data_IF_573968420970
#
_entry.id   IF_573968420970
#
_cell.length_a   1.000
_cell.length_b   1.000
_cell.length_c   1.000
_cell.angle_alpha   90.00
_cell.angle_beta   90.00
_cell.angle_gamma   90.00
#
_symmetry.space_group_name_H-M   'P 1'
#
loop_
_entity.id
_entity.type
_entity.pdbx_description
1 polymer ?
#
# COMPACT_ATOMS: atom_id res chain seq x y z
N UNK A 1 4.04 5.39 -22.92
CA UNK A 1 3.14 4.13 -23.61
C UNK A 1 2.09 4.25 -21.69
N UNK A 2 0.76 4.03 -21.97
CA UNK A 2 0.01 4.36 -20.75
C UNK A 2 0.38 3.08 -19.91
N UNK A 3 0.34 3.33 -18.83
CA UNK A 3 0.31 2.13 -18.08
C UNK A 3 -0.73 0.92 -17.82
N UNK A 4 -0.25 -0.10 -17.84
CA UNK A 4 -0.94 -1.53 -18.25
C UNK A 4 -1.86 -2.03 -16.47
N UNK A 5 -1.61 -1.25 -15.60
CA UNK A 5 -2.06 -1.70 -14.23
C UNK A 5 -3.04 -1.45 -13.93
N UNK A 6 -4.21 -0.18 -14.66
CA UNK A 6 -5.56 -0.71 -15.02
C UNK A 6 -6.53 -1.90 -15.15
N UNK A 7 -5.34 -2.10 -16.26
CA UNK A 7 -5.54 -3.46 -17.14
C UNK A 7 -5.87 -4.73 -16.70
N UNK A 8 -4.34 -4.77 -15.99
CA UNK A 8 -3.96 -6.27 -15.35
C UNK A 8 -4.77 -6.05 -14.05
N UNK A 9 -5.32 -5.16 -13.27
CA UNK A 9 -5.43 -5.21 -12.31
C UNK A 9 -7.61 -6.01 -12.48
N UNK A 10 -7.99 -5.64 -13.42
CA UNK A 10 -9.20 -6.18 -14.46
C UNK A 10 -9.45 -7.31 -14.25
N UNK A 11 -8.07 -8.02 -15.20
CA UNK A 11 -7.33 -8.79 -15.64
C UNK A 11 -7.46 -9.90 -14.16
N UNK A 12 -6.81 -9.57 -13.16
CA UNK A 12 -6.79 -10.27 -12.00
C UNK A 12 -7.83 -10.20 -10.90
N UNK A 13 -8.86 -9.93 -11.46
CA UNK A 13 -10.31 -9.68 -11.19
C UNK A 13 -11.12 -10.59 -11.43
N UNK A 14 -10.91 -10.71 -13.21
CA UNK A 14 -11.81 -11.15 -13.87
C UNK A 14 -11.15 -12.73 -13.73
N UNK A 15 -9.98 -13.20 -13.71
CA UNK A 15 -9.38 -14.08 -13.97
C UNK A 15 -9.47 -15.29 -13.06
N UNK A 16 -10.29 -14.49 -11.92
CA UNK A 16 -9.64 -15.06 -10.34
C UNK A 16 -11.31 -15.95 -9.87
N UNK A 17 -12.07 -16.81 -9.86
CA UNK A 17 -13.11 -17.12 -9.95
C UNK A 17 -12.80 -17.87 -7.86
N UNK A 18 -12.00 -18.44 -8.08
CA UNK A 18 -11.42 -18.42 -6.51
C UNK A 18 -11.15 -17.31 -5.76
N UNK A 19 -11.16 -16.12 -5.69
CA UNK A 19 -11.01 -15.01 -4.73
C UNK A 19 -12.60 -14.37 -4.86
N UNK A 20 -13.49 -14.63 -5.92
CA UNK A 20 -15.17 -14.15 -6.24
C UNK A 20 -15.94 -15.38 -5.27
N UNK A 21 -15.58 -16.56 -4.48
CA UNK A 21 -15.88 -17.28 -3.35
C UNK A 21 -16.35 -16.82 -2.06
N UNK A 22 -17.61 -16.17 -2.30
CA UNK A 22 -18.74 -15.88 -1.06
C UNK A 22 -19.14 -14.25 -1.20
N UNK A 23 -19.13 -14.00 -2.79
CA UNK A 23 -20.39 -12.55 -2.62
C UNK A 23 -19.60 -11.16 -2.54
N UNK A 24 -17.65 -11.42 -2.42
CA UNK A 24 -17.37 -9.80 -2.04
C UNK A 24 -16.46 -9.64 -3.18
N UNK A 25 -16.97 -8.48 -3.46
CA UNK A 25 -15.58 -7.98 -4.47
C UNK A 25 -14.49 -7.34 -3.52
N UNK A 26 -13.72 -8.82 -3.62
CA UNK A 26 -12.85 -8.56 -2.74
C UNK A 26 -11.47 -7.79 -2.54
N UNK A 27 -10.74 -7.43 -3.95
CA UNK A 27 -10.01 -6.88 -4.10
C UNK A 27 -10.13 -5.69 -5.52
N UNK A 28 -10.95 -5.06 -5.53
CA UNK A 28 -11.45 -3.73 -6.50
C UNK A 28 -11.30 -2.94 -5.36
N UNK A 29 -11.22 -1.58 -5.94
CA UNK A 29 -11.21 -0.18 -5.50
C UNK A 29 -12.46 -0.45 -4.56
N UNK A 30 -12.25 0.12 -2.96
CA UNK A 30 -13.34 -0.08 -2.02
C UNK A 30 -14.81 1.26 -2.56
N UNK A 31 -14.32 1.96 -3.36
CA UNK A 31 -15.29 3.43 -3.37
C UNK A 31 -14.85 4.47 -2.88
N UNK A 32 -14.93 6.04 -2.93
CA UNK A 32 -14.12 6.94 -3.26
C UNK A 32 -15.21 7.28 -1.13
N UNK A 33 -16.14 7.26 -1.10
CA UNK A 33 -16.72 7.11 0.25
C UNK A 33 -15.88 6.48 1.61
N UNK A 34 -15.18 5.45 1.05
CA UNK A 34 -14.47 4.44 2.34
C UNK A 34 -13.36 4.92 2.41
N UNK A 35 -12.86 6.03 1.74
CA UNK A 35 -11.09 6.46 1.87
C UNK A 35 -11.10 7.33 3.01
N UNK A 36 -12.24 7.65 4.04
CA UNK A 36 -11.94 8.94 5.02
C UNK A 36 -10.50 9.13 5.69
N UNK A 37 -10.30 10.49 5.64
CA UNK A 37 -8.96 11.05 5.96
C UNK A 37 -9.66 11.94 7.36
N UNK A 38 -9.53 11.78 8.35
CA UNK A 38 -9.37 12.78 9.84
C UNK A 38 -8.37 13.20 10.65
N UNK A 39 -8.55 14.75 10.75
CA UNK A 39 -7.75 15.56 11.03
C UNK A 39 -6.61 14.75 12.70
N UNK A 40 -5.59 15.29 12.73
CA UNK A 40 -4.36 14.89 13.32
C UNK A 40 -5.09 14.26 15.02
N UNK A 41 -5.75 15.37 15.61
CA UNK A 41 -6.39 15.73 16.75
C UNK A 41 -7.15 14.80 16.97
N UNK A 42 -8.08 14.66 16.06
CA UNK A 42 -9.46 13.62 15.88
C UNK A 42 -9.24 11.85 16.88
N UNK A 43 -9.18 11.14 17.71
CA UNK A 43 -9.17 9.97 17.42
C UNK A 43 -10.49 9.27 17.34
N UNK A 44 -10.46 7.50 17.05
CA UNK A 44 -11.31 7.21 16.36
C UNK A 44 -11.90 6.78 17.93
N UNK A 45 -13.10 6.64 17.61
CA UNK A 45 -14.38 6.48 18.79
C UNK A 45 -14.69 4.84 19.18
N UNK A 46 -14.07 4.19 18.54
CA UNK A 46 -14.57 2.43 18.63
C UNK A 46 -15.10 1.99 17.60
N UNK A 47 -15.01 0.59 17.79
CA UNK A 47 -15.62 -0.40 16.20
C UNK A 47 -14.66 -1.02 15.29
N UNK A 48 -15.43 -1.60 14.26
CA UNK A 48 -14.47 -1.90 13.14
C UNK A 48 -13.80 -0.77 11.86
N UNK A 49 -14.73 0.17 12.03
CA UNK A 49 -15.22 1.40 11.18
C UNK A 49 -15.19 2.47 11.64
N UNK A 50 -14.88 3.62 10.67
CA UNK A 50 -15.50 4.89 11.48
C UNK A 50 -16.61 5.19 10.77
N UNK A 51 -17.34 4.53 11.15
CA UNK A 51 -19.26 4.60 10.96
C UNK A 51 -19.92 5.67 11.77
N UNK A 52 -19.18 5.50 13.18
CA UNK A 52 -19.67 6.06 14.32
C UNK A 52 -18.60 7.49 14.31
N UNK A 53 -17.59 7.43 13.67
CA UNK A 53 -16.75 8.56 13.64
C UNK A 53 -17.61 10.03 13.09
N UNK A 54 -17.28 10.92 13.90
CA UNK A 54 -17.57 12.52 13.76
C UNK A 54 -16.96 12.75 12.39
N UNK A 55 -18.28 13.16 11.19
CA UNK A 55 -17.31 13.53 9.76
C UNK A 55 -16.79 15.29 9.93
N UNK A 56 -17.68 15.98 10.80
CA UNK A 56 -16.74 17.17 11.03
C UNK A 56 -14.89 17.16 11.42
N UNK A 57 -14.81 15.96 11.51
CA UNK A 57 -13.33 15.91 12.06
C UNK A 57 -12.46 16.06 10.37
N UNK A 58 -13.43 15.04 9.21
CA UNK A 58 -12.97 14.66 8.39
C UNK A 58 -12.37 15.86 7.15
N UNK A 59 -10.78 15.54 6.43
CA UNK A 59 -10.43 16.26 5.80
C UNK A 59 -11.10 16.05 4.66
N UNK A 60 -11.36 17.40 4.34
CA UNK A 60 -11.91 17.61 3.02
C UNK A 60 -10.99 17.58 1.78
N UNK A 61 -11.00 16.75 0.62
CA UNK A 61 -9.72 16.54 -0.19
C UNK A 61 -10.90 16.87 -1.60
N UNK A 62 -10.12 17.06 -2.74
CA UNK A 62 -10.57 16.90 -4.07
C UNK A 62 -10.59 15.55 -4.77
N UNK A 63 -11.53 15.48 -5.32
CA UNK A 63 -11.96 14.38 -6.06
C UNK A 63 -11.47 13.92 -6.57
N UNK A 64 -10.77 12.54 -7.10
CA UNK A 64 -9.75 11.92 -7.90
C UNK A 64 -10.45 11.84 -9.17
N UNK A 65 -9.62 12.52 -10.15
CA UNK A 65 -10.22 12.37 -11.42
C UNK A 65 -10.43 11.09 -12.14
N UNK A 66 -9.93 9.94 -11.52
CA UNK A 66 -10.05 8.28 -11.54
C UNK A 66 -10.05 7.70 -10.65
N UNK A 67 -10.26 6.13 -10.17
CA UNK A 67 -10.18 5.44 -9.56
C UNK A 67 -9.36 4.32 -9.59
N UNK A 68 -7.64 4.88 -10.75
CA UNK A 68 -6.23 4.16 -11.27
C UNK A 68 -5.52 4.14 -9.70
N UNK A 69 -4.77 3.34 -9.85
CA UNK A 69 -3.67 3.73 -9.01
C UNK A 69 -3.00 4.71 -9.60
N UNK A 70 -2.58 5.17 -8.73
CA UNK A 70 -1.18 6.51 -8.64
C UNK A 70 -0.03 6.06 -8.20
N UNK A 71 0.98 6.26 -8.62
CA UNK A 71 2.45 5.41 -8.33
C UNK A 71 3.08 7.24 -8.19
N UNK A 72 3.88 6.58 -6.64
CA UNK A 72 4.77 7.63 -6.31
C UNK A 72 6.24 6.96 -5.78
N UNK A 73 7.06 7.97 -5.93
CA UNK A 73 8.71 7.29 -5.58
C UNK A 73 8.81 8.27 -4.50
N UNK A 74 9.36 7.77 -3.46
CA UNK A 74 10.05 8.15 -2.18
C UNK A 74 10.44 7.27 -1.23
N UNK A 75 10.49 7.71 -0.03
CA UNK A 75 11.38 6.93 1.16
C UNK A 75 9.81 6.25 1.38
N UNK A 76 9.96 4.85 1.61
CA UNK A 76 9.31 4.02 2.42
C UNK A 76 10.06 3.85 4.18
N UNK A 77 9.32 4.66 4.81
CA UNK A 77 9.91 4.16 6.32
C UNK A 77 9.36 3.00 6.93
N UNK A 78 10.86 2.04 7.68
CA UNK A 78 10.17 0.60 8.35
C UNK A 78 10.38 0.54 9.13
N UNK A 79 9.45 -0.13 10.05
CA UNK A 79 10.27 -0.28 11.70
C UNK A 79 9.35 -1.58 12.35
N UNK A 80 9.67 -2.30 13.42
CA UNK A 80 9.04 -2.90 14.11
C UNK A 80 7.78 -2.83 14.81
N UNK A 81 7.27 -1.47 14.62
CA UNK A 81 5.82 -1.49 15.41
C UNK A 81 5.07 -1.13 14.31
N UNK A 82 3.69 -1.64 14.32
CA UNK A 82 2.57 -0.69 13.71
C UNK A 82 2.18 0.53 14.22
N UNK A 83 2.33 1.70 13.20
CA UNK A 83 2.46 2.93 13.77
C UNK A 83 0.52 2.80 13.30
N UNK A 84 -0.41 2.99 14.52
CA UNK A 84 -1.83 3.76 14.60
C UNK A 84 -2.42 4.82 15.52
N UNK A 85 -1.18 6.20 15.43
CA UNK A 85 -1.43 7.22 16.03
C UNK A 85 -0.90 8.17 15.15
N UNK A 86 -1.43 9.12 14.66
CA UNK A 86 -1.55 10.26 13.70
C UNK A 86 -0.23 11.37 14.33
N UNK A 87 -0.16 11.53 15.61
CA UNK A 87 0.99 12.85 16.18
C UNK A 87 2.10 11.73 15.86
N UNK A 88 1.92 10.67 16.35
CA UNK A 88 3.39 9.79 16.13
C UNK A 88 4.04 9.51 14.72
N UNK A 89 2.72 9.20 13.69
CA UNK A 89 3.59 9.49 12.57
C UNK A 89 3.47 11.15 12.01
N UNK A 90 3.81 11.92 12.31
CA UNK A 90 3.75 12.98 11.83
C UNK A 90 4.88 13.23 12.08
N UNK A 91 4.99 13.25 13.61
CA UNK A 91 6.41 13.77 14.13
C UNK A 91 7.66 12.80 13.48
N UNK A 92 7.27 11.73 13.15
CA UNK A 92 8.14 10.81 12.21
C UNK A 92 8.64 11.26 11.07
N UNK A 93 7.55 11.78 10.29
CA UNK A 93 7.54 12.55 9.04
C UNK A 93 8.19 13.85 9.08
N UNK A 94 8.01 14.66 10.12
CA UNK A 94 8.89 15.55 10.27
C UNK A 94 10.52 15.65 10.02
N UNK A 95 10.94 14.35 10.32
CA UNK A 95 12.73 13.91 10.67
C UNK A 95 13.29 13.61 9.40
N UNK A 96 11.80 12.55 8.59
CA UNK A 96 12.47 11.61 7.56
C UNK A 96 11.90 11.84 6.17
N UNK A 97 10.89 12.48 6.28
CA UNK A 97 9.59 13.17 5.18
C UNK A 97 9.55 11.55 4.18
N UNK A 98 9.01 10.72 4.64
CA UNK A 98 8.57 9.46 4.31
C UNK A 98 6.75 9.68 3.45
N UNK A 99 6.96 8.48 2.62
CA UNK A 99 5.78 9.20 2.13
C UNK A 99 5.10 7.63 2.43
N UNK A 100 5.85 6.64 2.72
CA UNK A 100 4.59 5.59 3.73
C UNK A 100 5.57 4.37 4.31
N UNK A 101 4.67 4.17 5.23
CA UNK A 101 5.61 3.14 6.46
C UNK A 101 4.69 1.67 6.23
N UNK A 102 5.94 1.30 6.79
CA UNK A 102 5.30 -0.38 6.93
C UNK A 102 6.30 -1.26 7.95
N UNK A 103 6.66 -2.20 8.04
CA UNK A 103 7.27 -3.25 9.35
C UNK A 103 7.90 -4.40 8.23
N UNK A 104 8.83 -4.07 7.43
CA UNK A 104 9.02 -5.51 6.85
C UNK A 104 10.56 -4.88 6.15
N UNK A 105 10.57 -3.52 5.45
CA UNK A 105 11.30 -3.51 4.22
C UNK A 105 12.79 -2.90 4.78
N UNK A 106 12.93 -2.30 6.27
CA UNK A 106 14.50 -2.48 6.00
C UNK A 106 15.20 -3.20 6.49
N UNK A 107 14.67 -4.65 6.65
CA UNK A 107 15.48 -5.70 7.13
C UNK A 107 16.14 -6.45 5.81
N UNK A 108 15.50 -5.91 4.65
CA UNK A 108 16.09 -6.59 3.79
C UNK A 108 17.17 -5.86 2.65
N UNK A 109 16.91 -4.71 2.29
CA UNK A 109 17.30 -3.55 2.00
C UNK A 109 19.13 -3.33 2.21
N UNK A 110 19.60 -3.64 3.56
CA UNK A 110 20.44 -3.44 3.97
C UNK A 110 21.25 -4.72 3.41
N UNK A 111 20.98 -5.88 2.85
CA UNK A 111 21.65 -7.14 2.51
C UNK A 111 21.57 -7.52 0.94
N UNK A 112 20.81 -7.12 -0.01
CA UNK A 112 20.99 -7.12 -1.11
C UNK A 112 20.30 -6.41 -1.87
N UNK A 113 20.65 -5.69 -3.67
CA UNK A 113 20.18 -5.07 -4.47
C UNK A 113 18.55 -5.10 -4.40
N UNK A 114 17.93 -4.46 -3.70
CA UNK A 114 15.76 -4.89 -3.95
C UNK A 114 15.58 -3.54 -4.06
N UNK A 115 13.97 -2.89 -4.81
CA UNK A 115 13.36 -2.39 -4.30
C UNK A 115 11.90 -2.98 -3.60
N UNK A 116 11.31 -1.84 -2.76
CA UNK A 116 10.31 -2.06 -1.80
C UNK A 116 8.81 -1.55 -2.99
N UNK A 117 7.98 -2.08 -3.07
CA UNK A 117 6.56 -1.81 -3.65
C UNK A 117 5.78 -1.85 -2.66
N UNK A 118 4.75 -1.03 -2.54
CA UNK A 118 3.93 -0.76 -1.63
C UNK A 118 2.70 -0.62 -1.98
N UNK A 119 1.67 -1.03 -1.95
CA UNK A 119 0.43 -0.66 -1.78
C UNK A 119 -0.19 -0.09 -0.31
N UNK A 120 -1.21 1.28 -0.21
CA UNK A 120 -1.22 2.10 0.85
C UNK A 120 -2.89 1.45 0.87
N UNK A 121 -2.59 1.18 2.29
CA UNK A 121 -3.91 0.49 2.83
C UNK A 121 -4.87 0.86 3.97
N UNK A 122 -3.93 1.69 4.56
CA UNK A 122 -4.24 2.95 5.57
C UNK A 122 -2.97 4.40 5.68
N UNK A 123 -3.65 4.93 6.58
CA UNK A 123 -2.87 6.69 7.22
C UNK A 123 -2.01 6.50 7.98
N UNK A 124 -1.83 5.15 8.37
CA UNK A 124 -1.06 5.15 9.71
C UNK A 124 -1.57 5.96 11.30
N UNK A 125 -3.16 5.60 11.29
CA UNK A 125 -3.95 6.70 12.44
C UNK A 125 -4.40 5.92 13.21
N UNK A 126 -5.49 6.12 14.32
CA UNK A 126 -6.13 5.27 14.95
C UNK A 126 -7.13 4.96 14.14
N UNK A 127 -7.82 5.31 12.52
CA UNK A 127 -8.98 5.25 12.03
C UNK A 127 -8.39 4.04 10.88
N UNK A 128 -7.26 3.20 11.37
CA UNK A 128 -7.04 2.42 10.63
C UNK A 128 -8.26 1.04 10.74
N UNK A 129 -8.68 0.35 8.98
CA UNK A 129 -9.24 -0.67 8.83
C UNK A 129 -8.54 -1.26 8.05
N UNK A 130 -9.18 -2.39 7.58
CA UNK A 130 -8.78 -3.55 6.55
C UNK A 130 -9.17 -3.50 5.80
N UNK A 131 -10.25 -2.44 5.23
CA UNK A 131 -10.88 -2.87 3.76
C UNK A 131 -10.00 -2.64 2.48
N UNK A 132 -9.48 -1.62 2.73
CA UNK A 132 -8.01 -1.05 1.98
C UNK A 132 -7.01 -2.45 1.19
N UNK A 133 -6.70 -2.97 2.45
CA UNK A 133 -4.96 -4.63 1.92
C UNK A 133 -5.36 -4.77 1.04
N UNK A 134 -7.05 -5.60 0.67
CA UNK A 134 -6.70 -6.26 -0.62
C UNK A 134 -6.44 -5.50 -1.72
N UNK A 135 -7.25 -4.30 -1.79
CA UNK A 135 -6.83 -3.65 -3.16
C UNK A 135 -5.20 -3.66 -3.23
N UNK A 136 -5.12 -2.96 -1.93
CA UNK A 136 -3.68 -2.06 -1.75
C UNK A 136 -2.78 -3.47 -2.58
N UNK A 137 -2.93 -4.76 -1.79
CA UNK A 137 -2.35 -6.06 -2.56
C UNK A 137 -2.06 -5.84 -3.76
N UNK A 138 -3.29 -5.76 -4.34
CA UNK A 138 -3.43 -6.11 -5.31
C UNK A 138 -2.69 -5.01 -6.71
N UNK A 139 -2.84 -3.60 -5.69
CA UNK A 139 -2.15 -2.95 -7.38
C UNK A 139 -0.71 -2.82 -6.67
N UNK A 140 -0.22 -3.24 -5.99
CA UNK A 140 1.27 -3.74 -5.72
C UNK A 140 1.73 -4.69 -6.30
N UNK A 141 0.88 -5.84 -6.58
CA UNK A 141 1.46 -6.24 -7.36
C UNK A 141 1.06 -6.69 -8.75
N UNK A 142 0.07 -5.85 -9.21
CA UNK A 142 0.14 -5.54 -10.74
C UNK A 142 1.38 -4.84 -10.96
N UNK A 143 1.55 -4.12 -10.54
CA UNK A 143 2.79 -2.75 -10.47
C UNK A 143 4.37 -3.76 -10.78
N UNK A 144 4.09 -4.18 -9.87
CA UNK A 144 5.26 -5.42 -9.62
C UNK A 144 5.66 -6.36 -10.87
N UNK A 145 4.36 -6.48 -11.55
CA UNK A 145 4.28 -7.32 -12.77
C UNK A 145 4.97 -6.37 -13.97
N UNK A 146 4.03 -5.70 -14.13
CA UNK A 146 4.51 -4.18 -15.04
C UNK A 146 6.14 -3.61 -15.23
N UNK A 147 6.49 -3.46 -14.12
CA UNK A 147 7.40 -3.60 -13.61
C UNK A 147 8.47 -4.64 -14.60
N UNK A 148 8.16 -5.81 -14.41
CA UNK A 148 8.61 -6.92 -14.53
C UNK A 148 9.42 -7.11 -16.18
N UNK A 149 7.97 -6.63 -16.36
CA UNK A 149 8.15 -6.57 -18.26
C UNK A 149 9.56 -5.59 -18.80
N UNK A 150 9.72 -4.53 -17.75
CA UNK A 150 10.67 -3.83 -18.01
C UNK A 150 12.24 -4.31 -17.83
N UNK A 151 12.17 -5.36 -16.89
CA UNK A 151 13.74 -5.54 -16.18
C UNK A 151 14.25 -6.60 -16.87
N UNK A 152 15.43 -6.81 -17.17
CA UNK A 152 16.17 -7.25 -18.49
C UNK A 152 16.20 -8.56 -17.87
N UNK A 153 16.25 -9.50 -18.77
CA UNK A 153 16.09 -10.94 -17.98
C UNK A 153 17.85 -11.58 -17.98
N UNK A 154 18.15 -11.23 -18.97
CA UNK A 154 20.02 -11.44 -18.31
C UNK A 154 20.35 -10.52 -17.46
N UNK A 155 20.01 -9.79 -16.99
CA UNK A 155 20.27 -8.80 -15.49
C UNK A 155 20.18 -9.57 -14.24
N UNK A 156 18.74 -10.09 -14.41
CA UNK A 156 18.07 -10.83 -13.35
C UNK A 156 19.41 -12.41 -13.09
N UNK A 157 19.56 -12.89 -14.30
CA UNK A 157 20.26 -14.30 -14.40
C UNK A 157 21.87 -13.91 -13.93
N UNK A 158 22.32 -12.91 -14.26
CA UNK A 158 23.41 -13.08 -13.59
C UNK A 158 23.88 -12.26 -12.20
N UNK A 159 22.63 -11.60 -11.68
CA UNK A 159 21.98 -11.61 -10.39
C UNK A 159 22.04 -12.05 -9.40
N UNK A 160 23.02 -11.99 -7.75
CA UNK A 160 23.32 -12.91 -7.13
C UNK A 160 21.53 -13.72 -6.72
N UNK A 161 21.77 -14.72 -6.15
CA UNK A 161 20.14 -15.14 -5.91
C UNK A 161 19.65 -14.31 -4.19
N UNK A 162 18.72 -14.33 -4.05
CA UNK A 162 18.77 -13.87 -2.51
C UNK A 162 18.75 -15.05 -1.45
N UNK A 163 18.44 -15.88 -1.57
CA UNK A 163 18.74 -17.65 -0.82
C UNK A 163 20.58 -17.49 -0.48
N UNK A 164 21.45 -17.43 -1.94
CA UNK A 164 22.50 -17.25 -1.30
C UNK A 164 23.01 -16.40 -0.37
N UNK A 165 22.55 -15.27 -0.56
CA UNK A 165 23.13 -13.67 -0.04
C UNK A 165 22.52 -13.44 1.61
N UNK A 166 21.32 -14.31 1.80
CA UNK A 166 20.88 -14.60 2.82
C UNK A 166 21.70 -15.83 4.07
N UNK A 167 21.78 -17.12 2.99
CA UNK A 167 22.86 -18.00 3.78
C UNK A 167 24.31 -17.50 4.34
N UNK A 168 24.96 -16.50 3.32
CA UNK A 168 26.23 -16.10 4.15
C UNK A 168 25.89 -15.49 5.18
N UNK A 169 25.06 -14.91 6.03
CA UNK A 169 24.78 -13.60 7.06
C UNK A 169 24.34 -14.77 8.42
#
# INVERSE_FOLDING_TARGET
MPSKIPDLLETLWNANSRFMTKGRRNYTHPGNTNGRLYKSEYSHVDGATCSECDSTWEIEREERESADPEIHYGIVASGDSLIKDSATRDKLWERQQFLCVGMEAAGLMNKFPCLAIRGICDYADSHKNDRWQRYAAATAATFAVELLEHVPVKEVQAAQKVIEVVKSI
#
